data_IF_510326468780
#
_entry.id   IF_510326468780
#
_cell.length_a   1.000
_cell.length_b   1.000
_cell.length_c   1.000
_cell.angle_alpha   90.00
_cell.angle_beta   90.00
_cell.angle_gamma   90.00
#
_symmetry.space_group_name_H-M   'P 1'
#
loop_
_entity.id
_entity.type
_entity.pdbx_description
1 polymer ?
#
# COMPACT_ATOMS: atom_id res chain seq x y z
N UNK A 1 -0.27 31.59 -11.27
CA UNK A 1 -0.54 30.35 -10.09
C UNK A 1 0.23 29.77 -9.08
N UNK A 2 0.06 29.79 -8.10
CA UNK A 2 0.59 29.01 -7.08
C UNK A 2 0.76 27.87 -7.04
N UNK A 3 0.89 27.13 -7.80
CA UNK A 3 1.11 25.38 -7.89
C UNK A 3 1.01 24.98 -6.53
N UNK A 4 -0.76 24.12 -5.92
CA UNK A 4 -0.72 23.65 -4.79
C UNK A 4 0.57 22.98 -4.77
N UNK A 5 0.90 22.92 -3.31
CA UNK A 5 1.54 21.71 -2.80
C UNK A 5 0.96 19.94 -3.31
N UNK A 6 2.06 18.99 -4.61
CA UNK A 6 1.72 18.08 -4.73
C UNK A 6 2.40 17.19 -3.28
N UNK A 7 0.73 16.44 -3.15
CA UNK A 7 1.26 15.05 -2.11
C UNK A 7 0.63 13.69 -2.58
N UNK A 8 1.87 12.52 -2.35
CA UNK A 8 1.72 11.58 -2.97
C UNK A 8 1.87 10.58 -1.51
N UNK A 9 0.71 9.39 -1.80
CA UNK A 9 0.64 8.63 -0.66
C UNK A 9 1.22 7.24 -0.87
N UNK A 10 1.87 6.76 0.02
CA UNK A 10 2.98 5.55 -0.42
C UNK A 10 2.94 4.32 0.83
N UNK A 11 2.48 3.61 0.20
CA UNK A 11 2.29 2.26 1.33
C UNK A 11 2.99 1.11 0.66
N UNK A 12 3.63 0.22 1.14
CA UNK A 12 4.65 -0.80 1.25
C UNK A 12 3.91 -1.70 1.64
N UNK A 13 4.10 -3.59 0.86
CA UNK A 13 4.03 -4.95 1.32
C UNK A 13 5.86 -5.12 2.42
N UNK A 14 5.36 -6.11 3.17
CA UNK A 14 6.27 -7.15 3.67
C UNK A 14 7.66 -7.60 3.15
N UNK A 15 7.84 -7.13 1.25
CA UNK A 15 8.62 -7.60 0.76
C UNK A 15 9.95 -7.74 0.63
N UNK A 16 10.98 -8.60 0.80
CA UNK A 16 12.52 -8.44 1.15
C UNK A 16 12.70 -6.76 0.17
N UNK A 17 13.40 -6.10 0.39
CA UNK A 17 13.65 -4.64 -0.34
C UNK A 17 12.34 -3.41 -0.51
N UNK A 18 11.60 -3.40 -0.39
CA UNK A 18 10.41 -2.63 0.12
C UNK A 18 10.97 -1.82 0.85
N UNK A 19 11.32 -1.84 1.91
CA UNK A 19 11.51 -1.04 2.76
C UNK A 19 12.62 0.32 2.06
N UNK A 20 13.43 -0.64 1.54
CA UNK A 20 14.74 0.08 0.68
C UNK A 20 14.01 1.08 -0.55
N UNK A 21 13.16 0.48 -1.14
CA UNK A 21 12.00 1.05 -2.09
C UNK A 21 11.47 2.01 -1.83
N UNK A 22 10.73 2.19 -0.88
CA UNK A 22 10.04 3.05 -0.26
C UNK A 22 11.06 4.07 0.34
N UNK A 23 12.01 3.91 1.07
CA UNK A 23 13.10 5.49 1.37
C UNK A 23 13.67 6.03 0.79
N UNK A 24 14.21 5.01 -0.71
CA UNK A 24 14.28 6.20 -1.94
C UNK A 24 13.35 6.75 -2.66
N UNK A 25 12.42 6.30 -2.88
CA UNK A 25 11.16 6.77 -3.47
C UNK A 25 10.53 8.45 -2.30
N UNK A 26 10.78 8.07 -1.42
CA UNK A 26 10.20 8.92 -0.10
C UNK A 26 11.16 10.29 -0.56
N UNK A 27 12.51 10.05 -0.65
CA UNK A 27 13.98 10.64 -1.05
C UNK A 27 13.74 11.57 -2.34
N UNK A 28 13.55 10.77 -3.29
CA UNK A 28 13.08 11.60 -5.08
C UNK A 28 11.82 12.53 -4.79
N UNK A 29 10.37 12.10 -4.30
CA UNK A 29 9.31 12.93 -3.85
C UNK A 29 10.04 13.83 -3.27
N UNK A 30 10.33 14.13 -2.15
CA UNK A 30 11.12 14.88 -1.26
C UNK A 30 11.67 16.30 -1.80
N UNK A 31 13.01 15.73 -2.82
CA UNK A 31 13.58 16.42 -3.69
C UNK A 31 12.74 16.61 -4.78
N UNK A 32 11.78 16.67 -5.21
CA UNK A 32 11.02 16.94 -6.57
C UNK A 32 9.98 18.09 -5.90
N UNK A 33 10.20 18.44 -4.45
CA UNK A 33 8.54 19.41 -4.00
C UNK A 33 7.62 18.71 -3.29
N UNK A 34 7.36 17.15 -3.45
CA UNK A 34 6.53 16.70 -3.28
C UNK A 34 5.91 16.37 -1.86
N UNK A 35 5.03 16.59 -1.29
CA UNK A 35 4.59 15.74 0.23
C UNK A 35 4.13 14.73 0.05
N UNK A 36 4.99 13.89 1.09
CA UNK A 36 4.78 12.57 1.32
C UNK A 36 3.99 11.92 2.62
N UNK A 37 2.68 11.05 2.13
CA UNK A 37 2.18 10.77 3.31
C UNK A 37 2.49 9.35 3.26
N UNK A 38 3.24 8.88 4.01
CA UNK A 38 3.87 7.22 4.45
C UNK A 38 2.92 6.67 4.95
N UNK A 39 2.28 5.62 4.38
CA UNK A 39 1.04 4.83 5.28
C UNK A 39 1.10 3.23 5.54
N UNK A 40 2.68 3.44 5.87
CA UNK A 40 3.86 1.84 6.08
C UNK A 40 3.35 0.83 5.31
N UNK A 41 3.40 -0.64 6.29
CA UNK A 41 3.24 -1.72 5.69
C UNK A 41 1.42 -1.62 5.81
N UNK A 42 1.01 -2.09 4.56
CA UNK A 42 -0.38 -2.21 4.33
C UNK A 42 -0.97 -3.41 3.20
N UNK A 43 -1.66 -4.02 3.92
CA UNK A 43 -2.26 -4.32 2.25
C UNK A 43 -2.46 -3.76 1.01
N UNK A 44 -2.68 -3.95 -0.18
CA UNK A 44 -3.06 -3.34 -1.52
C UNK A 44 -4.26 -2.47 -1.27
N UNK A 45 -5.47 -3.32 -0.53
CA UNK A 45 -6.92 -2.55 -0.35
C UNK A 45 -6.98 -1.57 0.10
N UNK A 46 -5.89 -1.41 1.23
CA UNK A 46 -5.31 -0.33 2.35
C UNK A 46 -5.05 0.56 1.93
N UNK A 47 -4.19 0.74 0.66
CA UNK A 47 -3.45 1.67 -0.05
C UNK A 47 -4.06 2.23 -0.88
N UNK A 48 -5.51 1.57 -1.38
CA UNK A 48 -6.22 1.92 -2.42
C UNK A 48 -7.35 3.08 -1.69
N UNK A 49 -7.57 2.19 -0.52
CA UNK A 49 -8.20 3.17 0.88
C UNK A 49 -7.93 4.33 0.60
N UNK A 50 -6.40 4.66 1.21
CA UNK A 50 -6.06 5.77 1.49
C UNK A 50 -6.17 6.90 -0.03
N UNK A 51 -6.05 6.50 -0.84
CA UNK A 51 -6.29 7.51 -2.19
C UNK A 51 -7.93 8.20 -1.62
N UNK A 52 -8.69 7.70 -1.18
CA UNK A 52 -10.52 8.08 -1.26
C UNK A 52 -10.09 8.86 0.26
N UNK A 53 -9.82 8.50 1.02
CA UNK A 53 -9.56 8.87 2.13
C UNK A 53 -8.85 10.26 3.12
N UNK A 54 -7.40 10.31 2.33
CA UNK A 54 -6.65 11.24 2.47
C UNK A 54 -6.69 12.06 1.13
N UNK A 55 -7.14 11.50 -0.14
CA UNK A 55 -6.86 12.46 -1.16
C UNK A 55 -5.81 12.90 -1.54
N UNK A 56 -4.54 12.23 -1.62
CA UNK A 56 -3.58 12.94 -1.94
C UNK A 56 -3.60 12.83 -3.73
N UNK A 57 -2.81 13.83 -4.42
CA UNK A 57 -2.56 13.75 -5.86
C UNK A 57 -2.51 12.65 -6.77
N UNK A 58 -1.76 12.11 -6.26
CA UNK A 58 -1.63 10.24 -6.37
C UNK A 58 -1.21 9.17 -5.14
N UNK A 59 -0.60 8.11 -5.42
CA UNK A 59 -0.06 7.21 -4.86
C UNK A 59 0.55 5.76 -5.13
N UNK A 60 1.65 6.03 -4.72
CA UNK A 60 2.39 4.29 -4.80
C UNK A 60 1.97 3.42 -4.06
N UNK A 61 1.87 1.93 -4.42
CA UNK A 61 1.87 0.97 -3.91
C UNK A 61 3.43 0.24 -3.92
N UNK A 62 4.23 -0.37 -3.36
CA UNK A 62 5.50 -0.91 -3.45
C UNK A 62 5.39 -2.72 -2.96
N UNK A 63 4.68 -3.45 -3.82
CA UNK A 63 4.83 -4.99 -3.97
C UNK A 63 4.97 -5.62 -5.30
N UNK A 64 5.10 -6.47 -4.65
CA UNK A 64 5.81 -7.33 -5.64
C UNK A 64 4.74 -8.52 -6.41
N UNK A 65 3.26 -8.05 -5.85
CA UNK A 65 2.14 -9.48 -5.63
C UNK A 65 2.28 -10.38 -5.69
N UNK A 66 2.03 -11.16 -6.60
CA UNK A 66 2.03 -12.59 -6.54
C UNK A 66 3.51 -13.58 -7.06
N UNK A 67 4.14 -12.56 -7.35
CA UNK A 67 5.67 -13.30 -7.99
C UNK A 67 6.95 -13.35 -6.70
N UNK A 68 7.19 -14.29 -6.80
CA UNK A 68 8.55 -14.70 -5.54
C UNK A 68 9.12 -13.87 -4.97
N UNK A 69 9.60 -14.13 -4.04
CA UNK A 69 10.12 -12.82 -3.03
C UNK A 69 11.03 -12.06 -3.08
N UNK A 70 11.81 -12.10 -4.22
CA UNK A 70 12.66 -11.49 -4.27
C UNK A 70 12.06 -10.36 -5.18
N UNK A 71 11.04 -10.81 -5.98
CA UNK A 71 11.23 -9.72 -6.97
C UNK A 71 9.89 -8.53 -6.33
N UNK A 72 9.99 -7.34 -6.29
CA UNK A 72 9.39 -6.24 -6.00
C UNK A 72 8.74 -5.44 -7.14
N UNK A 73 7.92 -4.82 -6.76
CA UNK A 73 7.16 -3.29 -8.09
C UNK A 73 6.60 -2.47 -7.79
N UNK A 74 6.22 -1.66 -8.31
CA UNK A 74 4.99 -0.08 -8.00
C UNK A 74 3.91 -0.16 -8.71
N UNK A 75 2.93 0.10 -7.87
CA UNK A 75 1.14 0.14 -8.92
C UNK A 75 1.22 1.64 -8.26
N UNK A 76 1.28 2.28 -8.69
CA UNK A 76 0.86 3.65 -9.23
C UNK A 76 -0.36 4.22 -9.83
N UNK A 77 -0.87 5.13 -9.09
CA UNK A 77 -1.70 6.46 -9.10
C UNK A 77 -1.92 7.61 -9.03
N UNK A 78 -2.69 7.91 -10.15
CA UNK A 78 -2.64 9.80 -10.05
C UNK A 78 -4.15 9.63 -10.03
N UNK A 79 -4.29 10.86 -8.94
CA UNK A 79 -5.51 10.12 -7.99
C UNK A 79 -6.18 9.40 -7.58
N UNK A 80 -7.27 8.89 -8.51
CA UNK A 80 -8.11 7.57 -7.96
C UNK A 80 -7.80 6.43 -9.00
N UNK A 81 -7.06 6.94 -10.21
CA UNK A 81 -6.94 6.00 -11.31
C UNK A 81 -5.62 5.77 -11.55
N UNK A 82 -5.38 4.10 -11.65
CA UNK A 82 -3.93 3.37 -11.96
C UNK A 82 -3.31 4.08 -12.80
N UNK A 83 -1.78 4.09 -12.92
CA UNK A 83 -1.13 4.49 -14.06
C UNK A 83 -0.96 3.09 -14.95
N UNK A 84 -0.90 2.64 -16.11
CA UNK A 84 -1.03 1.59 -16.99
C UNK A 84 -0.28 1.63 -18.24
N UNK A 85 0.48 0.78 -19.11
CA UNK A 85 0.90 0.70 -20.67
C UNK A 85 1.24 1.85 -20.56
N UNK A 86 0.91 2.97 -21.71
CA UNK A 86 1.73 3.91 -22.14
C UNK A 86 1.97 5.02 -21.14
N UNK A 87 0.94 5.23 -20.01
CA UNK A 87 1.32 5.97 -18.95
C UNK A 87 2.67 5.79 -18.46
N UNK A 88 2.89 4.27 -17.75
CA UNK A 88 4.22 4.14 -17.19
C UNK A 88 5.13 4.40 -18.53
N UNK A 89 5.20 4.13 -19.94
CA UNK A 89 6.18 4.57 -20.88
C UNK A 89 6.43 5.95 -20.64
N UNK A 90 5.38 6.97 -20.30
CA UNK A 90 5.70 8.04 -20.31
C UNK A 90 6.89 8.50 -19.14
N UNK A 91 6.25 7.99 -17.91
CA UNK A 91 7.47 7.87 -16.42
C UNK A 91 8.86 7.01 -16.51
N UNK A 92 8.87 6.39 -17.68
CA UNK A 92 10.11 6.28 -18.34
C UNK A 92 10.75 6.92 -19.17
N UNK A 93 10.41 7.44 -19.69
CA UNK A 93 10.95 8.52 -20.89
C UNK A 93 11.44 9.68 -20.05
N UNK A 94 10.28 10.41 -18.98
CA UNK A 94 10.89 11.39 -17.66
C UNK A 94 11.87 10.92 -17.34
N UNK A 95 12.48 9.61 -16.80
CA UNK A 95 13.52 9.49 -16.23
C UNK A 95 14.33 9.32 -16.99
N UNK A 96 14.57 8.60 -18.50
CA UNK A 96 15.36 8.26 -19.10
C UNK A 96 16.07 9.83 -19.90
N UNK A 97 15.47 10.95 -19.71
CA UNK A 97 15.59 12.24 -19.72
C UNK A 97 15.71 13.47 -18.70
N UNK A 98 15.92 12.04 -17.79
CA UNK A 98 16.50 12.95 -16.30
C UNK A 98 15.84 14.59 -16.10
N UNK A 99 14.22 14.68 -16.81
CA UNK A 99 13.65 16.12 -16.98
C UNK A 99 12.80 15.71 -15.16
N UNK A 100 13.57 16.60 -14.21
CA UNK A 100 12.93 16.26 -12.70
C UNK A 100 12.87 17.92 -12.42
N UNK A 101 11.96 18.30 -11.53
CA UNK A 101 11.99 19.77 -10.84
C UNK A 101 12.53 19.39 -9.68
N UNK A 102 13.11 20.21 -9.10
CA UNK A 102 13.85 20.44 -7.65
C UNK A 102 13.03 21.02 -6.73
N UNK A 103 12.99 20.55 -5.76
CA UNK A 103 12.43 21.64 -4.47
C UNK A 103 12.04 20.66 -3.57
N UNK A 104 11.76 20.67 -2.54
CA UNK A 104 11.47 20.27 -0.76
C UNK A 104 10.25 19.93 -0.06
N UNK A 105 9.82 18.71 0.15
CA UNK A 105 8.68 18.83 0.40
C UNK A 105 8.73 18.32 1.90
N UNK A 106 7.79 17.24 2.09
CA UNK A 106 7.15 17.03 3.80
C UNK A 106 6.80 15.56 3.88
N UNK A 107 7.78 14.86 4.70
CA UNK A 107 7.11 13.73 5.09
C UNK A 107 6.48 14.24 6.19
N UNK A 108 5.20 13.47 6.14
CA UNK A 108 4.10 12.57 7.38
C UNK A 108 3.73 11.00 7.55
N UNK A 109 3.53 10.83 8.27
CA UNK A 109 2.95 8.82 8.43
C UNK A 109 1.76 8.96 9.19
N UNK A 110 1.47 8.19 8.35
CA UNK A 110 -0.44 8.23 8.81
C UNK A 110 -0.92 6.25 9.26
N UNK A 111 -1.74 6.33 10.10
CA UNK A 111 -2.01 4.98 10.17
C UNK A 111 -3.52 4.98 9.63
N UNK A 112 -3.37 4.46 8.51
CA UNK A 112 -5.16 4.10 7.87
C UNK A 112 -5.61 2.86 8.19
N UNK A 113 -5.15 1.99 8.97
CA UNK A 113 -6.06 0.83 9.08
C UNK A 113 -7.16 0.50 9.81
N UNK A 114 -6.88 1.04 11.06
CA UNK A 114 -8.56 1.50 12.14
C UNK A 114 -9.27 2.29 10.94
N UNK A 115 -9.62 2.86 10.25
CA UNK A 115 -10.53 3.64 9.08
C UNK A 115 -11.18 2.63 8.53
N UNK A 116 -9.85 1.73 7.33
CA UNK A 116 -9.92 1.09 7.10
C UNK A 116 -10.93 -0.55 7.18
N UNK A 117 -10.45 -0.73 8.55
CA UNK A 117 -11.21 -1.36 9.15
C UNK A 117 -12.76 -1.26 9.47
N UNK A 118 -12.69 0.20 10.07
CA UNK A 118 -13.99 0.62 10.47
C UNK A 118 -15.08 1.09 9.18
N UNK A 119 -13.95 1.45 8.18
CA UNK A 119 -15.36 1.48 7.07
C UNK A 119 -15.75 0.24 6.21
N UNK A 120 -15.18 -1.22 6.38
CA UNK A 120 -15.66 -2.06 6.00
C UNK A 120 -16.62 -2.84 7.56
N UNK A 121 -16.61 -2.53 8.87
CA UNK A 121 -17.31 -2.65 9.64
C UNK A 121 -18.88 -2.19 9.49
N UNK A 122 -19.19 -0.84 8.72
CA UNK A 122 -19.48 0.03 8.82
C UNK A 122 -20.66 -0.55 7.72
N UNK A 123 -20.18 -1.23 6.85
CA UNK A 123 -20.70 -1.95 5.52
C UNK A 123 -21.23 -3.69 6.13
N UNK A 124 -20.53 -3.94 6.32
CA UNK A 124 -20.76 -5.61 6.42
C UNK A 124 -20.99 -6.07 7.51
N UNK A 125 -22.15 -6.59 7.83
CA UNK A 125 -22.61 -7.35 9.28
C UNK A 125 -22.89 -8.93 8.86
N UNK A 126 -22.95 -9.86 9.69
CA UNK A 126 -22.94 -11.27 9.41
C UNK A 126 -24.37 -11.58 10.36
N UNK A 127 -25.12 -12.23 9.72
CA UNK A 127 -26.11 -12.68 10.75
C UNK A 127 -25.81 -14.00 11.38
N UNK A 128 -25.32 -14.18 11.28
CA UNK A 128 -24.33 -15.47 12.43
C UNK A 128 -23.21 -15.43 12.47
N UNK A 129 -22.40 -16.15 13.87
CA UNK A 129 -20.80 -16.39 13.76
C UNK A 129 -20.87 -17.65 12.61
N UNK A 130 -19.92 -17.53 11.89
CA UNK A 130 -19.10 -18.76 11.11
C UNK A 130 -17.67 -18.78 11.82
N UNK A 131 -17.32 -19.86 11.49
CA UNK A 131 -16.34 -20.91 11.37
C UNK A 131 -15.53 -20.19 10.48
N UNK A 132 -14.20 -19.78 10.15
CA UNK A 132 -13.59 -19.65 9.29
C UNK A 132 -11.88 -20.10 9.42
N UNK A 133 -11.15 -20.36 8.70
CA UNK A 133 -9.54 -20.60 8.51
C UNK A 133 -8.92 -19.33 8.05
N UNK A 134 -8.20 -18.66 8.42
CA UNK A 134 -7.78 -17.32 7.59
C UNK A 134 -6.17 -17.80 7.58
N UNK A 135 -5.85 -17.92 6.70
CA UNK A 135 -4.34 -18.36 6.09
C UNK A 135 -3.66 -17.00 5.60
N UNK A 136 -3.16 -16.57 6.32
CA UNK A 136 -2.80 -15.39 5.81
C UNK A 136 -1.27 -15.74 4.61
N UNK A 137 -0.34 -16.54 4.75
CA UNK A 137 0.43 -16.76 3.30
C UNK A 137 1.69 -16.31 4.29
N UNK A 138 1.58 -15.69 5.56
CA UNK A 138 3.31 -14.64 5.86
C UNK A 138 2.81 -13.64 5.15
N UNK A 139 1.81 -12.87 4.13
CA UNK A 139 1.31 -11.53 3.63
C UNK A 139 0.60 -10.95 4.98
N UNK A 140 0.54 -9.22 4.02
CA UNK A 140 0.33 -8.33 4.50
C UNK A 140 -1.27 -8.25 4.74
N UNK A 141 -1.96 -9.45 4.39
CA UNK A 141 -3.26 -9.72 5.42
C UNK A 141 -3.33 -10.47 6.69
N UNK A 142 -2.11 -11.07 7.19
CA UNK A 142 -2.54 -11.33 8.45
C UNK A 142 -2.61 -10.04 9.17
N UNK A 143 -1.96 -8.56 8.57
CA UNK A 143 -2.29 -7.13 9.83
C UNK A 143 -3.67 -7.25 10.06
N UNK A 144 -4.29 -6.99 8.71
CA UNK A 144 -5.63 -6.52 8.92
C UNK A 144 -6.71 -7.88 8.98
N UNK A 145 -6.87 -9.14 7.80
CA UNK A 145 -7.77 -9.97 7.65
C UNK A 145 -8.39 -10.65 9.11
N UNK A 146 -7.45 -10.77 10.34
CA UNK A 146 -7.58 -11.82 11.30
C UNK A 146 -8.16 -10.85 12.51
N UNK A 147 -8.07 -9.35 12.45
CA UNK A 147 -8.81 -8.54 13.21
C UNK A 147 -9.75 -8.19 13.08
N UNK A 148 -10.44 -7.65 11.18
CA UNK A 148 -11.55 -7.28 10.89
C UNK A 148 -13.01 -8.42 10.97
N UNK A 149 -11.89 -9.88 10.89
CA UNK A 149 -12.85 -10.70 10.49
C UNK A 149 -13.40 -11.14 11.88
N UNK A 150 -12.62 -10.97 13.00
CA UNK A 150 -12.65 -11.17 14.52
C UNK A 150 -13.73 -10.15 14.59
N UNK A 151 -13.68 -9.13 14.79
CA UNK A 151 -14.77 -7.75 14.74
C UNK A 151 -16.44 -7.90 14.18
N UNK A 152 -15.95 -8.61 12.88
CA UNK A 152 -17.37 -8.86 12.44
C UNK A 152 -18.46 -10.08 12.94
N UNK A 153 -17.60 -10.78 13.85
CA UNK A 153 -17.96 -11.83 14.58
C UNK A 153 -18.06 -12.89 13.76
N UNK A 154 -16.82 -12.99 13.50
CA UNK A 154 -16.27 -14.63 13.04
C UNK A 154 -15.79 -15.37 13.95
N UNK A 155 -15.99 -16.88 14.28
CA UNK A 155 -14.94 -17.48 15.16
C UNK A 155 -13.58 -17.80 13.78
N UNK A 156 -12.50 -17.22 14.34
CA UNK A 156 -11.35 -17.96 13.13
C UNK A 156 -10.59 -18.69 13.86
N UNK A 157 -10.00 -19.39 13.33
CA UNK A 157 -8.43 -20.24 13.50
C UNK A 157 -7.69 -19.06 12.28
N UNK A 158 -6.40 -18.73 12.93
CA UNK A 158 -5.22 -18.07 12.22
C UNK A 158 -4.17 -19.07 11.48
N UNK A 159 -3.50 -19.35 10.65
CA UNK A 159 -2.24 -19.81 10.10
C UNK A 159 -1.67 -18.62 9.06
N UNK A 160 -0.45 -18.68 9.79
CA UNK A 160 0.56 -18.10 8.74
C UNK A 160 0.39 -16.03 8.35
N UNK A 161 -0.18 -15.96 9.85
CA UNK A 161 -0.78 -14.66 10.06
C UNK A 161 -0.24 -13.69 10.43
N UNK A 162 1.58 -14.06 10.43
CA UNK A 162 2.41 -12.95 10.80
C UNK A 162 3.15 -12.76 9.60
N UNK A 163 3.29 -11.10 9.29
CA UNK A 163 4.18 -11.02 8.13
C UNK A 163 5.77 -11.37 8.33
N UNK A 164 5.96 -12.52 6.96
CA UNK A 164 7.52 -12.53 6.93
C UNK A 164 7.63 -12.60 4.63
N UNK A 165 8.63 -11.47 4.61
CA UNK A 165 8.78 -11.20 3.20
C UNK A 165 9.60 -12.45 2.67
N UNK A 166 10.33 -13.71 3.45
CA UNK A 166 10.79 -14.70 2.84
C UNK A 166 9.63 -15.59 2.59
N UNK A 167 8.15 -15.31 2.93
CA UNK A 167 7.33 -16.65 2.91
C UNK A 167 7.63 -17.91 3.28
N UNK A 168 8.30 -18.64 4.34
CA UNK A 168 8.50 -19.53 4.63
C UNK A 168 7.39 -20.83 4.97
N UNK A 169 5.86 -20.36 4.69
CA UNK A 169 5.17 -21.74 4.89
C UNK A 169 4.81 -21.64 3.15
N UNK A 170 4.49 -21.02 2.70
CA UNK A 170 3.89 -21.80 1.06
C UNK A 170 4.18 -20.52 0.37
N UNK A 171 4.14 -20.08 -1.07
CA UNK A 171 4.10 -19.24 -2.02
C UNK A 171 3.16 -18.53 -1.82
N UNK A 172 3.30 -17.12 -2.17
CA UNK A 172 2.70 -15.85 -2.54
C UNK A 172 1.55 -15.58 -3.27
N UNK A 173 1.10 -17.02 -3.52
CA UNK A 173 0.12 -17.40 -4.97
C UNK A 173 -0.78 -17.72 -4.17
#
# INVERSE_FOLDING_TARGET
MVRGQRQMGIGESMRVGSIRFGDNLIRGLDSAGCDVVDIGMVPTPVAYFSLYQLKPDGGVMITGGHNPSEFNGFKISRGLHSLYGESIQELRRLIDSNDFELGCGKLRYENILEDYIQGILDLVKISRSVKVVVDGGNGCCGIVGPKLLKQIGANITELYCEPDGNFPNHHPD
#
